data_IF_820793637151
#
_entry.id   IF_820793637151
#
_cell.length_a   1.000
_cell.length_b   1.000
_cell.length_c   1.000
_cell.angle_alpha   90.00
_cell.angle_beta   90.00
_cell.angle_gamma   90.00
#
_symmetry.space_group_name_H-M   'P 1'
#
loop_
_entity.id
_entity.type
_entity.pdbx_description
1 polymer ?
#
# COMPACT_ATOMS: atom_id res chain seq x y z
N UNK A 1 -36.14 -7.97 -37.83
CA UNK A 1 -34.53 -7.77 -38.62
C UNK A 1 -34.43 -6.38 -39.09
N UNK A 2 -33.54 -5.89 -37.80
CA UNK A 2 -32.58 -4.49 -38.57
C UNK A 2 -31.76 -4.41 -36.93
N UNK A 3 -30.40 -4.79 -37.01
CA UNK A 3 -29.59 -4.56 -35.57
C UNK A 3 -29.66 -3.11 -34.86
N UNK A 4 -29.22 -3.05 -33.90
CA UNK A 4 -28.58 -1.47 -33.42
C UNK A 4 -27.75 -2.51 -32.81
N UNK A 5 -26.61 -1.65 -33.66
CA UNK A 5 -25.21 -1.92 -33.04
C UNK A 5 -24.99 -0.30 -32.25
N UNK A 6 -24.53 -0.34 -30.74
CA UNK A 6 -24.30 0.57 -29.81
C UNK A 6 -22.50 1.03 -30.02
N UNK A 7 -22.51 1.84 -30.76
CA UNK A 7 -21.06 2.90 -30.92
C UNK A 7 -20.88 3.42 -30.06
N UNK A 8 -19.82 3.17 -28.86
CA UNK A 8 -19.50 4.12 -28.40
C UNK A 8 -18.67 5.05 -28.43
N UNK A 9 -18.95 6.39 -27.93
CA UNK A 9 -18.56 7.44 -28.63
C UNK A 9 -17.43 7.92 -27.95
N UNK A 10 -16.30 8.49 -28.73
CA UNK A 10 -15.46 9.13 -28.45
C UNK A 10 -15.39 10.33 -28.01
N UNK A 11 -14.68 10.99 -26.85
CA UNK A 11 -14.21 12.15 -26.65
C UNK A 11 -12.90 12.12 -26.05
N UNK A 12 -12.69 13.02 -26.85
CA UNK A 12 -11.29 13.91 -26.91
C UNK A 12 -11.61 14.94 -26.32
N UNK A 13 -10.51 15.62 -25.60
CA UNK A 13 -10.46 17.31 -25.49
C UNK A 13 -8.75 17.23 -25.27
N UNK A 14 -7.73 17.58 -25.99
CA UNK A 14 -6.26 17.53 -25.63
C UNK A 14 -5.87 18.70 -24.89
N UNK A 15 -5.04 19.05 -24.05
CA UNK A 15 -3.97 19.82 -23.25
C UNK A 15 -2.63 19.59 -23.48
N UNK A 16 -1.54 19.97 -24.47
CA UNK A 16 -0.33 19.22 -24.18
C UNK A 16 -0.09 19.80 -22.89
N UNK A 17 0.89 19.34 -22.13
CA UNK A 17 2.68 19.90 -22.12
C UNK A 17 2.89 18.97 -20.59
N UNK A 18 4.65 18.63 -21.18
CA UNK A 18 5.80 18.27 -20.14
C UNK A 18 5.81 16.96 -19.62
N UNK A 19 6.71 16.59 -20.04
CA UNK A 19 7.14 15.16 -18.98
C UNK A 19 7.75 15.50 -17.60
N UNK A 20 7.44 14.49 -16.77
CA UNK A 20 7.61 14.31 -15.28
C UNK A 20 6.84 12.91 -15.12
N UNK A 21 7.58 11.95 -13.96
CA UNK A 21 6.59 11.15 -13.38
C UNK A 21 5.47 11.49 -12.62
N UNK A 22 4.59 11.59 -12.90
CA UNK A 22 3.39 12.50 -12.09
C UNK A 22 3.41 11.48 -10.65
N UNK A 23 4.28 11.99 -10.01
CA UNK A 23 3.74 11.53 -8.66
C UNK A 23 2.14 12.23 -8.50
N UNK A 24 1.55 11.39 -7.60
CA UNK A 24 0.08 12.55 -7.78
C UNK A 24 0.28 13.21 -6.31
N UNK A 25 0.47 14.38 -6.63
CA UNK A 25 1.08 15.80 -6.23
C UNK A 25 -0.21 15.89 -4.67
N UNK A 26 0.29 16.04 -3.58
CA UNK A 26 -0.68 16.34 -2.22
C UNK A 26 -1.34 17.84 -3.27
N UNK A 27 -2.51 17.80 -2.55
CA UNK A 27 -3.03 19.18 -3.31
C UNK A 27 -2.34 20.14 -2.38
N UNK A 28 -2.63 21.75 -2.70
CA UNK A 28 -1.68 22.38 -1.93
C UNK A 28 -1.60 22.52 -0.36
N UNK A 29 -3.25 22.71 0.31
CA UNK A 29 -3.22 22.26 0.98
C UNK A 29 -2.71 21.17 2.12
N UNK A 30 -1.92 20.08 1.61
CA UNK A 30 -1.53 18.92 2.19
C UNK A 30 -0.28 18.91 1.60
N UNK A 31 0.36 19.54 0.82
CA UNK A 31 1.99 20.01 0.41
C UNK A 31 2.40 19.70 1.53
N UNK A 32 2.25 19.89 2.57
CA UNK A 32 3.53 19.62 4.37
C UNK A 32 3.53 18.47 4.11
N UNK A 33 2.80 17.59 3.66
CA UNK A 33 2.76 15.99 4.66
C UNK A 33 3.77 15.46 3.36
N UNK A 34 4.10 15.77 1.79
CA UNK A 34 4.90 15.22 1.05
C UNK A 34 5.73 14.50 1.54
N UNK A 35 6.62 14.87 2.17
CA UNK A 35 8.03 14.57 2.99
C UNK A 35 7.69 13.60 4.13
N UNK A 36 6.76 13.00 4.13
CA UNK A 36 6.20 12.49 5.44
C UNK A 36 5.25 10.90 4.73
N UNK A 37 5.26 11.20 3.35
CA UNK A 37 4.62 9.78 2.60
C UNK A 37 5.96 9.21 2.59
N UNK A 38 4.99 7.36 2.85
CA UNK A 38 5.91 6.40 3.07
C UNK A 38 5.98 6.11 4.54
N UNK A 39 6.87 5.00 4.51
CA UNK A 39 6.93 4.37 5.79
C UNK A 39 8.10 4.51 6.65
N UNK A 40 7.79 4.68 7.92
CA UNK A 40 8.93 4.73 8.66
C UNK A 40 8.71 4.18 9.99
N UNK A 41 9.87 3.60 10.73
CA UNK A 41 9.86 2.95 12.10
C UNK A 41 10.82 3.75 12.68
N UNK A 42 10.11 3.41 13.98
CA UNK A 42 10.92 3.89 15.53
C UNK A 42 11.56 2.61 16.50
N UNK A 43 12.39 3.03 16.87
CA UNK A 43 13.00 2.19 18.35
C UNK A 43 13.51 3.09 18.91
N UNK A 44 11.92 3.17 20.38
CA UNK A 44 12.57 4.24 21.60
C UNK A 44 12.26 3.16 22.89
N UNK A 45 12.62 4.21 24.08
CA UNK A 45 11.99 3.46 25.19
C UNK A 45 11.40 5.21 25.78
N UNK A 46 10.70 4.82 26.37
CA UNK A 46 10.00 5.65 27.26
C UNK A 46 10.64 6.30 28.62
N UNK A 47 10.49 7.55 28.67
CA UNK A 47 11.26 7.41 30.35
C UNK A 47 11.19 7.06 31.80
N UNK A 48 10.12 6.05 31.43
CA UNK A 48 9.81 5.24 32.47
C UNK A 48 10.30 3.69 32.12
N UNK A 49 11.03 3.63 31.19
CA UNK A 49 11.26 2.22 30.85
C UNK A 49 10.88 1.62 29.83
N UNK A 50 9.77 1.73 29.52
CA UNK A 50 9.03 0.66 28.75
C UNK A 50 9.27 1.14 26.89
N UNK A 51 9.68 -0.26 26.48
CA UNK A 51 10.01 -0.06 24.95
C UNK A 51 9.04 -0.55 23.91
N UNK A 52 9.20 0.80 22.85
CA UNK A 52 8.58 0.88 21.77
C UNK A 52 8.92 0.14 20.33
N UNK A 53 8.28 -0.91 20.36
CA UNK A 53 8.41 -0.72 18.71
C UNK A 53 7.58 -0.45 17.76
N UNK A 54 7.61 1.06 17.00
CA UNK A 54 6.44 0.97 16.08
C UNK A 54 7.09 1.14 14.50
N UNK A 55 5.67 1.22 13.20
CA UNK A 55 5.97 1.21 12.49
C UNK A 55 4.67 2.40 11.65
N UNK A 56 5.11 3.24 11.37
CA UNK A 56 4.09 4.35 10.61
C UNK A 56 4.28 4.27 9.12
N UNK A 57 3.00 4.13 8.07
CA UNK A 57 3.12 4.04 7.23
C UNK A 57 2.00 5.73 6.74
N UNK A 58 2.16 6.09 6.17
CA UNK A 58 1.60 7.76 5.23
C UNK A 58 1.71 7.79 3.93
N UNK A 59 0.45 7.24 3.44
CA UNK A 59 -0.38 7.54 2.17
C UNK A 59 -1.06 8.73 1.74
N UNK A 60 -1.18 8.95 0.40
CA UNK A 60 -1.98 9.79 -0.46
C UNK A 60 -3.48 9.55 0.04
N UNK A 61 -3.94 9.80 0.20
CA UNK A 61 -5.48 9.91 0.00
C UNK A 61 -6.27 10.75 -0.82
N UNK A 62 -7.79 10.60 -1.15
CA UNK A 62 -8.85 11.03 -1.87
C UNK A 62 -8.03 12.18 -2.51
N UNK A 63 -7.44 11.98 -4.01
CA UNK A 63 -6.80 13.08 -4.66
C UNK A 63 -5.84 14.06 -3.88
N UNK A 64 -4.77 13.58 -2.94
CA UNK A 64 -4.08 14.13 -2.12
C UNK A 64 -4.85 14.95 -1.36
N UNK A 65 -6.17 15.20 -0.95
CA UNK A 65 -6.45 16.08 0.23
C UNK A 65 -6.60 15.66 1.35
N UNK A 66 -6.37 14.41 1.34
CA UNK A 66 -5.47 13.87 2.62
C UNK A 66 -4.46 13.10 2.36
N UNK A 67 -4.29 12.67 3.99
CA UNK A 67 -3.04 11.72 4.25
C UNK A 67 -3.98 10.33 5.39
N UNK A 68 -3.80 9.15 4.70
CA UNK A 68 -4.29 8.38 5.14
C UNK A 68 -2.94 7.43 6.44
N UNK A 69 -2.88 7.88 7.49
CA UNK A 69 -1.60 7.28 8.47
C UNK A 69 -2.18 5.65 8.76
N UNK A 70 -1.34 4.55 9.05
CA UNK A 70 -1.79 3.29 9.89
C UNK A 70 -0.08 3.52 10.91
N UNK A 71 -0.73 2.93 12.05
CA UNK A 71 0.51 2.78 12.90
C UNK A 71 0.21 1.70 13.16
N UNK A 72 1.60 0.77 13.08
CA UNK A 72 1.62 -0.41 14.03
C UNK A 72 2.57 -0.60 15.38
N UNK A 73 2.24 -0.92 16.34
CA UNK A 73 3.31 -1.36 17.75
C UNK A 73 3.21 -2.48 18.16
N UNK A 74 4.48 -2.50 18.83
CA UNK A 74 4.70 -3.87 19.91
C UNK A 74 5.39 -3.10 21.22
N UNK A 75 4.77 -3.46 22.43
CA UNK A 75 5.04 -2.75 23.11
C UNK A 75 6.26 -3.59 23.91
N UNK A 76 6.87 -3.42 24.53
CA UNK A 76 7.65 -4.26 25.57
C UNK A 76 8.52 -5.49 24.50
N UNK A 77 7.95 -5.86 23.43
CA UNK A 77 8.81 -6.98 22.62
C UNK A 77 7.29 -7.81 22.46
N UNK A 78 6.06 -6.85 23.01
CA UNK A 78 5.15 -7.89 22.59
C UNK A 78 4.61 -8.52 21.04
N UNK A 79 3.17 -8.82 20.88
CA UNK A 79 3.12 -8.94 19.78
C UNK A 79 2.72 -7.74 18.69
N UNK A 80 2.86 -7.61 18.06
CA UNK A 80 2.93 -6.25 16.94
C UNK A 80 1.08 -6.01 16.18
N UNK A 81 0.41 -4.72 16.57
CA UNK A 81 -0.58 -4.75 16.34
C UNK A 81 -1.04 -3.30 15.63
N UNK A 82 -1.97 -2.88 15.17
CA UNK A 82 -2.55 -1.77 14.67
C UNK A 82 -2.90 -1.10 15.13
N UNK A 83 -2.24 -0.16 16.21
CA UNK A 83 -2.46 0.52 17.01
C UNK A 83 -3.63 1.77 16.60
N UNK A 84 -3.26 2.53 15.48
CA UNK A 84 -4.20 3.45 15.28
C UNK A 84 -4.23 3.40 13.20
N UNK A 85 -5.46 3.47 13.09
CA UNK A 85 -5.46 4.25 11.75
C UNK A 85 -6.31 5.65 11.72
N UNK A 86 -5.59 6.54 11.19
CA UNK A 86 -5.96 7.72 10.67
C UNK A 86 -5.72 8.59 9.69
N UNK A 87 -7.10 9.20 9.60
CA UNK A 87 -7.04 10.43 8.54
C UNK A 87 -6.78 11.59 8.80
N UNK A 88 -5.61 12.08 8.35
CA UNK A 88 -5.15 13.41 8.15
C UNK A 88 -5.74 14.42 6.96
N UNK A 89 -6.36 15.84 7.49
CA UNK A 89 -6.45 16.34 6.88
C UNK A 89 -6.41 18.22 7.42
N UNK A 90 -6.31 19.13 6.43
CA UNK A 90 -6.12 20.01 6.82
C UNK A 90 -7.63 20.74 8.18
N UNK A 91 -6.81 21.52 8.61
CA UNK A 91 -7.97 21.84 9.74
C UNK A 91 -8.16 23.31 9.45
N UNK A 92 -9.38 23.50 10.28
CA UNK A 92 -10.36 24.81 9.91
C UNK A 92 -9.81 25.90 10.51
N UNK A 93 -8.66 26.00 11.16
CA UNK A 93 -8.03 27.26 11.75
C UNK A 93 -8.00 28.26 10.83
N UNK A 94 -8.63 29.74 11.71
CA UNK A 94 -8.05 30.87 10.78
C UNK A 94 -7.06 31.59 11.23
N UNK A 95 -5.95 30.57 12.29
CA UNK A 95 -5.03 31.34 12.57
C UNK A 95 -3.85 30.41 12.96
N UNK A 96 -2.59 30.66 11.97
CA UNK A 96 -1.68 29.69 11.88
C UNK A 96 -2.48 28.33 10.85
N UNK A 97 -2.01 27.34 10.29
CA UNK A 97 -1.60 26.31 9.45
C UNK A 97 -1.98 25.17 10.29
N UNK A 98 -2.69 24.20 10.66
CA UNK A 98 -3.11 23.13 11.40
C UNK A 98 -3.27 22.22 10.56
N UNK A 99 -3.76 20.87 10.87
CA UNK A 99 -4.10 19.57 10.14
C UNK A 99 -5.05 18.89 11.24
N UNK A 100 -6.09 18.21 10.68
CA UNK A 100 -6.77 17.74 11.98
C UNK A 100 -6.82 16.06 11.75
N UNK A 101 -6.87 15.68 12.63
CA UNK A 101 -5.88 13.97 12.39
C UNK A 101 -6.89 13.04 12.99
N UNK A 102 -7.77 12.52 12.11
CA UNK A 102 -9.09 11.71 13.09
C UNK A 102 -8.76 10.06 12.82
N UNK A 103 -8.60 9.73 13.91
CA UNK A 103 -8.06 8.56 14.84
C UNK A 103 -8.78 7.26 15.13
N UNK A 104 -8.46 6.51 14.43
CA UNK A 104 -9.42 5.24 15.45
C UNK A 104 -8.61 3.80 15.73
N UNK A 105 -9.13 4.01 16.84
CA UNK A 105 -8.13 3.65 17.84
C UNK A 105 -8.07 2.02 18.12
N UNK A 106 -7.42 1.03 18.46
CA UNK A 106 -7.66 -0.17 18.02
C UNK A 106 -8.64 -1.03 19.32
N UNK A 107 -8.71 0.14 20.28
CA UNK A 107 -9.55 -0.26 21.72
C UNK A 107 -10.93 0.33 21.15
N UNK A 108 -11.46 0.51 20.08
CA UNK A 108 -12.42 1.04 19.59
C UNK A 108 -12.96 2.60 19.58
N UNK A 109 -12.40 3.31 20.10
CA UNK A 109 -11.97 4.74 20.32
C UNK A 109 -11.82 5.59 19.14
N UNK A 110 -12.49 6.36 18.81
CA UNK A 110 -12.13 7.89 17.61
C UNK A 110 -11.50 9.00 18.52
N UNK A 111 -10.26 8.99 18.34
CA UNK A 111 -9.92 10.52 18.92
C UNK A 111 -9.45 11.46 17.66
N UNK A 112 -9.63 12.71 17.70
CA UNK A 112 -9.40 13.75 16.68
C UNK A 112 -8.73 15.08 17.38
N UNK A 113 -7.98 15.08 16.91
CA UNK A 113 -6.29 15.98 17.08
C UNK A 113 -6.18 17.13 16.38
N UNK A 114 -6.01 18.47 16.99
CA UNK A 114 -5.53 19.06 15.64
C UNK A 114 -4.21 19.52 16.04
N UNK A 115 -3.04 19.33 14.72
CA UNK A 115 -1.68 19.65 15.09
C UNK A 115 -1.22 20.51 14.28
N UNK A 116 -1.37 21.79 14.96
CA UNK A 116 -0.55 23.01 14.55
C UNK A 116 0.74 22.81 14.26
N UNK A 117 0.80 23.86 13.22
CA UNK A 117 2.52 23.79 12.69
C UNK A 117 3.12 25.35 12.71
N UNK A 118 4.44 24.97 13.73
CA UNK A 118 5.25 26.04 14.43
C UNK A 118 6.55 26.80 13.37
N UNK A 119 6.61 27.27 12.80
CA UNK A 119 7.40 27.90 12.18
C UNK A 119 8.66 28.17 12.96
N UNK A 120 9.99 27.57 13.28
CA UNK A 120 10.84 27.74 14.10
C UNK A 120 12.35 27.90 13.23
N UNK A 121 13.48 28.43 13.83
CA UNK A 121 14.79 28.61 12.86
C UNK A 121 15.20 27.35 12.21
N UNK A 122 14.93 25.82 12.99
CA UNK A 122 15.22 24.79 12.66
C UNK A 122 14.22 24.17 12.00
N UNK A 123 12.82 24.78 10.96
CA UNK A 123 11.80 24.37 10.31
C UNK A 123 10.65 24.06 10.99
N UNK A 124 9.82 23.47 10.18
CA UNK A 124 8.08 23.63 10.50
C UNK A 124 8.33 22.18 12.00
N UNK A 125 8.04 23.00 12.74
CA UNK A 125 7.40 21.72 14.05
C UNK A 125 5.67 21.50 14.21
N UNK A 126 5.35 20.63 13.89
CA UNK A 126 4.04 20.04 14.04
C UNK A 126 3.79 20.25 16.14
N UNK A 127 2.98 20.21 16.29
CA UNK A 127 3.04 20.87 18.03
C UNK A 127 1.24 20.53 18.03
N UNK A 128 1.18 19.11 18.82
CA UNK A 128 -0.17 18.74 19.12
C UNK A 128 -0.14 18.85 20.78
N UNK A 129 -1.83 19.07 21.21
CA UNK A 129 -1.82 19.08 22.43
C UNK A 129 -2.87 18.31 22.95
N UNK A 130 -3.02 17.61 24.23
CA UNK A 130 -4.17 16.35 24.20
C UNK A 130 -3.93 16.21 25.93
N UNK A 131 -5.26 15.25 26.29
CA UNK A 131 -5.17 15.31 27.72
C UNK A 131 -5.09 13.70 27.65
N UNK A 132 -4.50 13.02 28.54
CA UNK A 132 -4.22 11.53 29.17
C UNK A 132 -5.92 11.02 29.33
N UNK A 133 -6.38 9.99 29.57
CA UNK A 133 -7.69 9.62 30.26
C UNK A 133 -7.59 9.31 31.57
N UNK A 134 -6.32 10.53 32.56
CA UNK A 134 -6.15 10.71 33.70
C UNK A 134 -6.60 12.01 33.76
N UNK A 135 -6.30 12.82 32.77
CA UNK A 135 -6.39 14.02 32.95
C UNK A 135 -4.91 14.64 32.91
N UNK A 136 -4.04 14.19 33.09
CA UNK A 136 -2.38 14.54 32.74
C UNK A 136 -2.48 15.25 31.33
N UNK A 137 -2.39 16.56 30.93
CA UNK A 137 -1.88 17.60 29.58
C UNK A 137 -0.69 17.03 29.28
N UNK A 138 -0.73 16.66 28.17
CA UNK A 138 0.39 15.88 27.24
C UNK A 138 0.47 16.97 26.18
N UNK A 139 1.72 17.18 25.55
CA UNK A 139 2.57 18.03 24.46
C UNK A 139 3.05 17.21 23.68
N UNK A 140 3.22 17.03 22.43
CA UNK A 140 3.49 16.46 21.42
C UNK A 140 4.00 17.56 20.49
N UNK A 141 5.58 16.69 20.11
CA UNK A 141 5.90 17.53 18.93
C UNK A 141 6.63 16.50 17.97
N UNK A 142 6.06 17.08 16.64
CA UNK A 142 6.89 15.72 15.62
C UNK A 142 7.48 17.05 14.45
N UNK A 143 8.36 16.61 14.28
CA UNK A 143 9.58 17.21 13.33
C UNK A 143 10.17 16.70 12.19
N UNK A 144 10.30 16.58 11.10
CA UNK A 144 11.26 16.30 10.26
C UNK A 144 12.39 17.14 9.65
N UNK A 145 13.21 15.96 10.55
CA UNK A 145 14.87 16.52 10.10
C UNK A 145 15.15 16.64 8.77
N UNK A 146 15.46 15.52 8.43
CA UNK A 146 15.34 15.78 6.57
C UNK A 146 15.02 14.75 6.18
N UNK A 147 14.78 14.30 5.07
CA UNK A 147 14.05 13.21 3.73
C UNK A 147 13.99 12.08 4.55
N UNK A 148 14.43 11.18 5.90
CA UNK A 148 14.79 10.00 6.34
C UNK A 148 14.52 10.17 7.49
N UNK A 149 14.63 11.18 8.53
CA UNK A 149 14.70 10.99 9.54
C UNK A 149 13.47 12.25 10.07
N UNK A 150 12.63 11.80 11.14
CA UNK A 150 11.77 12.80 11.97
C UNK A 150 11.90 12.27 13.28
N UNK A 151 11.92 12.98 13.92
CA UNK A 151 12.23 13.83 16.19
C UNK A 151 10.38 13.91 16.17
N UNK A 152 9.98 13.18 17.25
CA UNK A 152 9.25 12.68 17.74
C UNK A 152 9.57 12.52 19.43
N UNK A 153 8.98 14.17 20.30
CA UNK A 153 9.02 14.09 21.61
C UNK A 153 7.80 14.54 22.22
N UNK A 154 7.98 14.39 22.71
CA UNK A 154 6.33 14.16 24.08
C UNK A 154 7.00 14.15 25.53
N UNK A 155 6.18 15.16 25.97
CA UNK A 155 6.17 15.68 27.67
C UNK A 155 4.56 15.55 28.15
N UNK A 156 4.79 15.44 29.42
CA UNK A 156 3.51 15.21 30.35
C UNK A 156 3.92 16.38 31.54
N UNK A 157 2.61 16.49 32.27
CA UNK A 157 2.89 17.50 33.55
C UNK A 157 1.54 16.72 34.07
N UNK A 158 1.67 16.54 35.82
CA UNK A 158 0.45 16.15 36.76
C UNK A 158 -0.82 17.34 36.34
N UNK A 159 -0.22 18.59 36.25
CA UNK A 159 -1.18 19.39 36.01
C UNK A 159 -0.55 20.65 35.04
N UNK A 160 -2.05 22.26 35.35
CA UNK A 160 -1.42 22.70 34.97
C UNK A 160 -0.06 23.73 35.60
N UNK A 161 -0.39 23.41 36.90
CA UNK A 161 1.29 24.33 37.55
C UNK A 161 2.19 23.67 37.64
N UNK A 162 2.52 22.55 37.47
CA UNK A 162 3.53 22.13 37.26
C UNK A 162 4.19 21.84 35.94
N UNK A 163 5.77 21.96 36.36
CA UNK A 163 6.83 21.81 34.95
C UNK A 163 6.28 20.64 33.89
N UNK A 164 7.15 20.67 32.87
CA UNK A 164 6.72 19.36 31.33
C UNK A 164 8.01 18.93 32.03
N UNK A 165 7.86 17.23 31.89
CA UNK A 165 8.86 16.32 32.10
C UNK A 165 8.65 15.77 30.91
N UNK A 166 9.84 15.24 29.97
CA UNK A 166 9.94 15.03 28.60
C UNK A 166 10.05 13.36 28.83
N UNK A 167 9.22 12.88 28.56
CA UNK A 167 8.80 11.66 28.65
C UNK A 167 8.57 10.55 27.49
N UNK A 168 8.90 11.30 25.96
CA UNK A 168 9.62 10.49 25.04
C UNK A 168 10.81 11.38 24.26
N UNK A 169 11.98 10.82 23.71
CA UNK A 169 12.96 11.68 22.79
C UNK A 169 12.74 10.43 21.89
N UNK A 170 12.02 10.41 20.75
CA UNK A 170 12.60 9.41 19.71
C UNK A 170 12.87 9.80 18.11
N UNK A 171 13.13 8.93 17.27
CA UNK A 171 13.69 8.96 16.05
C UNK A 171 12.88 8.21 15.20
N UNK A 172 12.23 8.62 14.45
CA UNK A 172 11.75 7.91 13.42
C UNK A 172 13.00 7.83 12.06
N UNK A 173 12.74 6.55 11.65
CA UNK A 173 13.51 6.84 9.95
C UNK A 173 12.64 5.93 9.01
N UNK A 174 12.39 6.53 7.96
CA UNK A 174 12.36 6.46 6.75
C UNK A 174 12.77 5.08 6.46
N UNK A 175 11.83 3.77 5.95
CA UNK A 175 12.56 3.20 5.01
C UNK A 175 12.69 3.76 3.41
N UNK A 176 14.03 3.30 3.33
CA UNK A 176 14.23 3.49 1.94
C UNK A 176 13.47 3.01 0.68
N UNK A 177 12.87 3.57 -0.37
CA UNK A 177 12.20 3.25 -1.41
C UNK A 177 13.26 2.57 -2.22
N UNK A 178 14.02 1.13 -2.26
CA UNK A 178 14.56 0.55 -2.81
C UNK A 178 15.10 -0.91 -2.02
N UNK A 179 13.97 -1.95 -2.17
CA UNK A 179 13.69 -2.94 -1.99
C UNK A 179 14.26 -3.80 -0.56
N UNK A 180 13.84 -2.62 0.39
CA UNK A 180 13.49 -2.78 2.02
C UNK A 180 12.39 -2.51 2.26
N UNK A 181 11.73 -2.17 1.38
CA UNK A 181 10.08 -1.03 1.95
C UNK A 181 9.39 -2.42 1.60
N UNK A 182 9.28 -3.17 2.34
CA UNK A 182 8.28 -4.06 2.73
C UNK A 182 7.05 -3.83 3.59
N UNK A 183 5.87 -3.50 2.79
CA UNK A 183 4.29 -3.21 4.13
C UNK A 183 3.63 -4.83 3.62
N UNK A 184 4.61 -5.75 4.69
CA UNK A 184 3.98 -6.74 4.92
C UNK A 184 2.82 -6.76 6.52
N UNK A 185 1.64 -6.86 5.85
CA UNK A 185 0.67 -7.11 6.60
C UNK A 185 0.90 -8.44 6.91
N UNK A 186 -0.13 -8.95 8.20
CA UNK A 186 -0.48 -10.18 8.76
C UNK A 186 -1.28 -10.48 7.71
N UNK A 187 -1.11 -11.45 7.32
CA UNK A 187 -1.96 -12.38 5.87
C UNK A 187 -3.74 -12.73 6.87
N UNK A 188 -4.69 -12.37 6.36
CA UNK A 188 -5.74 -12.31 6.94
C UNK A 188 -6.58 -13.81 6.20
N UNK A 189 -6.32 -15.01 7.21
CA UNK A 189 -5.98 -16.30 6.92
C UNK A 189 -8.17 -16.38 6.57
N UNK A 190 -9.15 -15.68 7.10
CA UNK A 190 -10.51 -15.78 7.32
C UNK A 190 -10.83 -15.25 5.81
N UNK A 191 -10.25 -13.90 5.15
CA UNK A 191 -10.42 -13.27 3.88
C UNK A 191 -10.25 -14.34 2.88
N UNK A 192 -10.09 -15.91 2.80
CA UNK A 192 -9.95 -16.53 1.67
C UNK A 192 -10.83 -17.55 1.99
N UNK A 193 -11.51 -18.06 0.39
CA UNK A 193 -12.76 -18.84 0.41
C UNK A 193 -12.44 -19.98 0.46
N UNK A 194 -11.62 -20.77 -0.64
CA UNK A 194 -11.15 -21.69 -0.50
C UNK A 194 -10.15 -22.21 0.92
N UNK A 195 -10.04 -23.27 1.27
CA UNK A 195 -8.63 -24.30 2.14
C UNK A 195 -8.62 -25.84 1.60
N UNK A 196 -7.15 -26.52 2.27
CA UNK A 196 -6.71 -27.36 2.05
C UNK A 196 -5.85 -27.95 0.85
N UNK A 197 -6.11 -29.44 0.60
CA UNK A 197 -5.29 -30.02 -0.32
C UNK A 197 -5.74 -30.43 -1.64
N UNK A 198 -7.34 -29.82 -1.71
CA UNK A 198 -8.09 -29.93 -3.37
C UNK A 198 -8.58 -28.76 -3.27
N UNK A 199 -8.44 -27.61 -3.73
CA UNK A 199 -9.54 -26.58 -3.62
C UNK A 199 -9.71 -26.71 -5.11
N UNK A 200 -10.73 -26.17 -5.54
CA UNK A 200 -11.38 -25.73 -6.81
C UNK A 200 -10.37 -24.74 -7.59
N UNK A 201 -9.71 -25.08 -8.73
CA UNK A 201 -8.25 -24.71 -9.82
C UNK A 201 -8.28 -24.44 -11.06
N UNK A 202 -7.88 -23.95 -11.66
CA UNK A 202 -7.36 -24.09 -13.49
C UNK A 202 -6.05 -23.51 -13.45
N UNK A 203 -5.38 -23.81 -14.70
CA UNK A 203 -3.80 -23.73 -14.91
C UNK A 203 -3.91 -23.05 -16.55
N UNK A 204 -3.27 -22.11 -16.65
CA UNK A 204 -2.73 -21.34 -17.74
C UNK A 204 -1.34 -21.65 -17.86
N UNK A 205 -0.67 -22.22 -19.14
CA UNK A 205 0.50 -22.24 -19.63
C UNK A 205 1.06 -21.08 -20.43
N UNK A 206 2.72 -20.60 -20.38
CA UNK A 206 2.78 -19.50 -21.47
C UNK A 206 4.70 -20.15 -21.75
N UNK A 207 5.28 -19.83 -22.81
CA UNK A 207 6.12 -19.78 -23.15
C UNK A 207 7.19 -18.32 -23.61
N UNK A 208 8.01 -17.76 -23.05
CA UNK A 208 8.09 -16.22 -23.25
C UNK A 208 9.56 -16.22 -23.62
N UNK A 209 10.61 -15.73 -24.64
CA UNK A 209 11.57 -15.78 -25.10
C UNK A 209 11.90 -14.46 -24.24
N UNK A 210 12.32 -14.42 -23.21
CA UNK A 210 13.25 -13.51 -22.43
C UNK A 210 13.55 -14.62 -21.12
N UNK A 211 14.73 -13.68 -20.88
CA UNK A 211 15.32 -14.65 -19.49
C UNK A 211 14.09 -14.23 -18.19
N UNK A 212 14.64 -15.53 -16.65
CA UNK A 212 13.59 -15.82 -15.97
C UNK A 212 13.59 -14.76 -15.00
N UNK A 213 14.76 -14.03 -15.32
CA UNK A 213 15.13 -12.91 -14.21
C UNK A 213 13.61 -11.38 -14.56
N UNK A 214 13.95 -11.37 -15.91
CA UNK A 214 13.02 -9.98 -16.41
C UNK A 214 11.49 -10.70 -16.49
N UNK A 215 11.39 -11.90 -17.01
CA UNK A 215 9.77 -12.32 -16.49
C UNK A 215 9.32 -12.61 -15.35
N UNK A 216 10.19 -13.19 -14.35
CA UNK A 216 10.09 -13.00 -12.84
C UNK A 216 9.92 -11.50 -12.04
N UNK A 217 10.66 -10.50 -12.62
CA UNK A 217 10.66 -8.94 -12.26
C UNK A 217 8.85 -8.79 -12.70
N UNK A 218 8.65 -8.80 -13.61
CA UNK A 218 7.71 -8.75 -14.46
C UNK A 218 6.18 -8.71 -13.38
N UNK A 219 6.19 -10.20 -12.53
CA UNK A 219 4.96 -10.62 -11.41
C UNK A 219 5.61 -9.91 -10.36
N UNK A 220 6.84 -9.29 -10.29
CA UNK A 220 7.31 -8.80 -8.81
C UNK A 220 7.72 -7.88 -8.27
N UNK A 221 7.74 -6.56 -9.62
CA UNK A 221 8.28 -5.14 -9.08
C UNK A 221 6.98 -4.68 -10.13
N UNK A 222 6.15 -3.89 -9.37
CA UNK A 222 5.38 -2.50 -10.14
C UNK A 222 5.47 -1.75 -11.11
N UNK A 223 6.73 -1.70 -11.23
CA UNK A 223 7.39 -0.76 -12.62
C UNK A 223 7.55 -1.71 -13.88
N UNK A 224 8.18 -2.86 -13.71
CA UNK A 224 8.24 -3.90 -14.58
C UNK A 224 6.81 -4.60 -14.97
N UNK A 225 6.20 -4.80 -13.74
CA UNK A 225 4.48 -4.94 -14.44
C UNK A 225 3.90 -3.79 -15.14
N UNK A 226 3.90 -3.00 -15.44
CA UNK A 226 3.20 -1.68 -15.79
C UNK A 226 3.86 -1.98 -17.40
N UNK A 227 5.29 -2.60 -17.51
CA UNK A 227 5.97 -2.81 -19.13
C UNK A 227 5.34 -3.79 -19.20
N UNK A 228 5.37 -4.74 -18.64
CA UNK A 228 4.76 -6.46 -19.31
C UNK A 228 3.44 -6.34 -19.63
N UNK A 229 2.91 -5.38 -18.89
CA UNK A 229 0.78 -5.69 -19.22
C UNK A 229 0.76 -4.56 -20.54
N UNK A 230 0.70 -3.66 -20.12
CA UNK A 230 0.30 -2.65 -21.22
C UNK A 230 1.25 -0.85 -21.04
N UNK A 231 2.42 -0.74 -21.18
CA UNK A 231 3.25 -0.02 -21.11
C UNK A 231 2.80 1.14 -21.68
N UNK A 232 1.72 0.74 -22.77
CA UNK A 232 0.84 2.73 -23.50
C UNK A 232 -0.04 3.02 -22.38
N UNK A 233 -0.92 2.37 -21.39
CA UNK A 233 -1.75 3.12 -20.42
C UNK A 233 -0.73 3.38 -19.36
N UNK A 234 -0.56 5.07 -19.75
CA UNK A 234 -0.23 5.79 -18.36
C UNK A 234 -0.53 5.74 -16.93
N UNK A 235 -1.83 5.63 -16.67
CA UNK A 235 -2.31 5.59 -15.47
C UNK A 235 -2.51 4.03 -14.54
N UNK A 236 -1.95 3.31 -15.59
CA UNK A 236 -1.87 1.58 -15.19
C UNK A 236 -0.71 1.93 -14.39
N UNK A 237 -0.99 1.00 -12.92
CA UNK A 237 0.43 1.08 -12.28
C UNK A 237 0.04 -0.36 -11.13
N UNK A 238 0.90 -0.35 -10.29
CA UNK A 238 1.40 -2.18 -9.50
C UNK A 238 1.91 -1.74 -8.30
N UNK A 239 1.19 -1.70 -6.80
CA UNK A 239 1.65 -1.67 -5.58
C UNK A 239 2.37 -3.14 -5.17
N UNK A 240 3.66 -3.45 -5.53
CA UNK A 240 4.12 -4.77 -5.46
C UNK A 240 5.49 -4.56 -4.33
N UNK A 241 5.18 -5.02 -3.12
CA UNK A 241 5.94 -5.20 -1.96
C UNK A 241 6.57 -6.52 -1.93
N UNK A 242 7.60 -7.07 -2.37
CA UNK A 242 8.01 -8.60 -2.83
C UNK A 242 8.74 -9.42 -0.72
N UNK A 243 7.44 -9.01 -0.04
CA UNK A 243 7.59 -10.32 1.03
C UNK A 243 6.31 -10.97 1.76
N UNK A 244 6.66 -11.71 2.19
CA UNK A 244 5.53 -12.45 3.28
C UNK A 244 4.30 -11.44 3.64
N UNK A 245 3.26 -11.24 3.24
CA UNK A 245 2.20 -10.12 3.27
C UNK A 245 2.45 -9.04 2.79
N UNK A 246 3.52 -9.15 2.09
CA UNK A 246 3.75 -7.59 1.33
C UNK A 246 1.97 -7.67 0.08
N UNK A 247 2.10 -5.52 -0.26
CA UNK A 247 1.34 -5.67 -0.73
C UNK A 247 1.73 -6.50 -2.54
N UNK A 248 0.22 -6.82 -2.84
CA UNK A 248 -0.09 -6.82 -4.62
C UNK A 248 -1.51 -6.88 -5.16
N UNK A 249 -1.11 -5.24 -5.23
CA UNK A 249 -1.85 -4.38 -5.79
C UNK A 249 -1.76 -4.41 -6.92
N UNK A 250 -2.90 -4.54 -8.29
CA UNK A 250 -2.81 -3.80 -9.88
C UNK A 250 -3.60 -3.00 -9.70
N UNK A 251 -3.46 -1.81 -10.40
CA UNK A 251 -4.10 -0.52 -9.77
C UNK A 251 -4.40 -0.32 -11.66
N UNK A 252 -5.86 -0.46 -12.06
CA UNK A 252 -5.94 -0.75 -13.58
C UNK A 252 -6.11 1.48 -13.91
N UNK A 253 -6.43 2.30 -13.17
CA UNK A 253 -6.67 3.28 -13.29
C UNK A 253 -5.41 4.58 -12.20
N UNK A 254 -4.91 3.38 -11.60
CA UNK A 254 -3.68 4.41 -10.93
C UNK A 254 -3.86 4.34 -9.43
N UNK A 255 -5.45 4.04 -8.75
CA UNK A 255 -5.65 4.04 -7.74
C UNK A 255 -6.53 2.74 -7.34
N UNK A 256 -7.10 2.22 -7.70
CA UNK A 256 -8.24 1.50 -7.96
C UNK A 256 -7.84 -0.29 -9.08
N UNK A 257 -8.18 -1.33 -8.23
CA UNK A 257 -7.57 -2.43 -8.47
C UNK A 257 -8.00 -3.39 -8.13
N UNK A 258 -6.79 -4.45 -8.00
CA UNK A 258 -6.87 -5.54 -6.53
C UNK A 258 -6.49 -4.71 -5.22
N UNK A 259 -6.80 -4.10 -4.91
CA UNK A 259 -6.48 -3.03 -3.80
C UNK A 259 -6.48 -4.39 -2.33
N UNK A 260 -5.87 -4.64 -1.45
CA UNK A 260 -5.47 -5.62 -0.38
C UNK A 260 -5.44 -7.09 -0.79
N UNK A 261 -5.00 -6.98 -1.90
CA UNK A 261 -4.41 -8.43 -2.11
C UNK A 261 -2.94 -7.94 -1.35
N UNK A 262 -2.02 -9.30 -1.44
CA UNK A 262 -0.85 -9.48 -0.86
C UNK A 262 -0.21 -10.59 -1.43
N UNK A 263 1.26 -10.21 -1.19
CA UNK A 263 2.52 -11.44 -1.56
C UNK A 263 1.91 -12.54 -0.36
N UNK A 264 1.87 -13.75 -0.44
CA UNK A 264 1.49 -15.28 -0.05
C UNK A 264 2.94 -15.75 0.63
N UNK A 265 3.83 -16.22 -0.71
CA UNK A 265 5.62 -16.68 -0.55
C UNK A 265 5.73 -16.08 -1.71
N UNK A 266 7.25 -16.69 -2.15
CA UNK A 266 8.09 -16.54 -3.35
C UNK A 266 9.25 -17.11 -2.98
N UNK A 267 10.11 -17.91 -4.41
CA UNK A 267 11.49 -18.23 -3.92
C UNK A 267 11.73 -17.78 -5.57
N UNK A 268 12.56 -16.64 -5.39
CA UNK A 268 13.71 -16.03 -7.14
C UNK A 268 13.33 -16.36 -8.22
N UNK A 269 13.43 -16.14 -8.69
CA UNK A 269 13.09 -16.72 -10.36
C UNK A 269 12.64 -17.96 -10.13
N UNK A 270 11.84 -18.71 -9.42
CA UNK A 270 11.08 -19.89 -9.36
C UNK A 270 9.55 -19.79 -8.85
N UNK A 271 9.21 -18.90 -7.98
CA UNK A 271 7.93 -18.96 -7.73
C UNK A 271 7.27 -17.66 -7.44
N UNK A 272 6.65 -17.10 -7.13
CA UNK A 272 5.27 -16.47 -6.63
C UNK A 272 3.97 -16.61 -6.53
N UNK A 273 3.41 -16.36 -5.22
CA UNK A 273 2.39 -16.82 -5.26
C UNK A 273 2.05 -15.45 -4.53
N UNK A 274 0.11 -15.32 -4.84
CA UNK A 274 -0.17 -14.02 -4.04
C UNK A 274 -1.97 -13.91 -4.23
N UNK A 275 -2.53 -13.18 -3.18
CA UNK A 275 -3.99 -13.55 -3.09
C UNK A 275 -4.71 -12.64 -4.09
N UNK A 276 -5.69 -12.79 -4.30
CA UNK A 276 -6.48 -12.22 -5.17
C UNK A 276 -8.01 -12.05 -4.83
N UNK A 277 -8.54 -10.95 -5.68
CA UNK A 277 -10.02 -10.95 -5.37
C UNK A 277 -10.75 -10.88 -6.73
N UNK A 278 -11.79 -10.80 -7.04
CA UNK A 278 -12.74 -10.66 -8.14
C UNK A 278 -12.72 -9.11 -8.87
N UNK A 279 -13.32 -9.13 -9.49
CA UNK A 279 -13.87 -7.32 -10.26
C UNK A 279 -14.80 -7.03 -9.80
N UNK A 280 -14.55 -5.52 -9.32
CA UNK A 280 -15.52 -4.76 -8.97
C UNK A 280 -17.32 -4.96 -8.84
N UNK A 281 -17.74 -5.60 -10.05
CA UNK A 281 -19.25 -6.07 -10.29
C UNK A 281 -19.55 -7.31 -9.45
N UNK A 282 -18.56 -8.36 -9.50
CA UNK A 282 -18.67 -8.97 -9.01
C UNK A 282 -18.83 -9.68 -7.15
N UNK A 283 -20.15 -10.64 -7.01
CA UNK A 283 -20.82 -10.50 -5.58
C UNK A 283 -19.34 -11.27 -4.95
N UNK A 284 -18.97 -12.00 -5.70
CA UNK A 284 -17.34 -13.02 -4.66
C UNK A 284 -16.06 -11.67 -4.54
N UNK A 285 -15.63 -10.97 -5.13
CA UNK A 285 -15.21 -9.53 -4.54
C UNK A 285 -14.65 -9.87 -3.04
N UNK A 286 -15.25 -9.46 -2.33
CA UNK A 286 -15.27 -9.85 -0.64
C UNK A 286 -14.39 -10.76 0.17
N UNK A 287 -13.87 -12.25 -0.71
CA UNK A 287 -13.49 -13.47 -0.55
C UNK A 287 -11.81 -13.48 -1.52
N UNK A 288 -11.56 -14.00 -0.84
CA UNK A 288 -10.19 -13.62 -1.83
C UNK A 288 -10.29 -15.30 -1.84
N UNK A 289 -9.36 -15.82 -3.31
CA UNK A 289 -8.44 -16.59 -4.17
C UNK A 289 -6.81 -16.70 -3.96
N UNK A 290 -6.09 -17.91 -4.51
CA UNK A 290 -5.11 -17.35 -4.25
C UNK A 290 -4.06 -17.77 -5.91
N UNK A 291 -3.32 -17.35 -6.58
CA UNK A 291 -2.54 -17.22 -7.35
C UNK A 291 -1.01 -17.66 -7.23
N UNK A 292 -0.56 -18.81 -8.09
CA UNK A 292 0.37 -19.62 -7.36
C UNK A 292 1.36 -19.00 -9.25
N UNK A 293 2.37 -18.66 -9.38
CA UNK A 293 3.02 -18.58 -11.05
C UNK A 293 4.25 -18.77 -10.64
N UNK A 294 4.85 -19.91 -11.28
CA UNK A 294 5.72 -20.90 -11.51
C UNK A 294 6.53 -20.19 -12.75
N UNK A 295 7.97 -20.50 -12.56
CA UNK A 295 8.89 -20.06 -13.32
C UNK A 295 9.88 -21.26 -14.11
N UNK A 296 9.99 -21.88 -15.27
CA UNK A 296 11.46 -22.53 -15.33
C UNK A 296 12.07 -21.89 -16.61
N UNK A 297 13.24 -21.61 -16.20
CA UNK A 297 14.11 -21.71 -17.72
C UNK A 297 14.27 -22.85 -18.85
N UNK A 298 14.02 -22.18 -19.56
CA UNK A 298 14.14 -22.88 -21.51
C UNK A 298 15.49 -22.74 -21.99
N UNK A 299 15.76 -23.20 -22.88
CA UNK A 299 16.83 -23.22 -23.84
C UNK A 299 16.56 -21.78 -24.36
N UNK A 300 17.70 -21.28 -24.78
CA UNK A 300 17.68 -19.78 -25.43
C UNK A 300 17.26 -18.40 -24.98
N UNK A 301 17.38 -18.53 -23.90
CA UNK A 301 17.10 -16.98 -23.31
C UNK A 301 15.17 -17.09 -22.88
N UNK A 302 14.58 -18.14 -22.73
CA UNK A 302 13.50 -18.59 -22.54
C UNK A 302 12.48 -19.03 -21.25
N UNK A 303 11.70 -18.64 -21.07
CA UNK A 303 10.91 -19.07 -19.46
C UNK A 303 9.50 -19.85 -19.92
N UNK A 304 9.37 -20.84 -19.22
CA UNK A 304 8.24 -21.61 -19.22
C UNK A 304 7.82 -21.16 -17.95
N UNK A 305 6.16 -21.04 -17.91
CA UNK A 305 5.58 -20.08 -16.94
C UNK A 305 4.44 -20.61 -16.49
N UNK A 306 4.07 -21.25 -15.88
CA UNK A 306 2.96 -22.12 -15.74
C UNK A 306 2.03 -21.20 -14.35
N UNK A 307 0.90 -20.84 -14.44
CA UNK A 307 -0.17 -19.85 -13.79
C UNK A 307 -1.28 -20.91 -13.27
N UNK A 308 -1.23 -21.31 -11.75
CA UNK A 308 -1.85 -21.49 -10.99
C UNK A 308 -3.31 -20.70 -10.52
N UNK A 309 -4.37 -20.96 -10.63
CA UNK A 309 -5.58 -19.98 -9.95
C UNK A 309 -6.41 -20.86 -9.05
N UNK A 310 -6.54 -21.57 -7.62
CA UNK A 310 -6.87 -21.76 -6.92
C UNK A 310 -8.05 -21.18 -5.48
N UNK A 311 -8.78 -21.68 -4.98
CA UNK A 311 -9.53 -21.12 -3.82
C UNK A 311 -10.86 -20.83 -3.85
N UNK A 312 -11.03 -20.96 -5.57
CA UNK A 312 -12.77 -20.21 -5.84
C UNK A 312 -13.38 -21.35 -5.00
N UNK A 313 -14.81 -20.86 -4.13
CA UNK A 313 -16.13 -21.66 -4.00
C UNK A 313 -16.88 -22.03 -4.64
N UNK A 314 -18.09 -22.52 -4.32
CA UNK A 314 -19.39 -22.99 -5.26
C UNK A 314 -20.29 -21.90 -5.35
N UNK A 315 -21.03 -22.27 -6.53
CA UNK A 315 -22.41 -21.54 -6.87
C UNK A 315 -22.16 -20.67 -8.21
N UNK A 316 -23.17 -20.47 -8.39
CA UNK A 316 -23.22 -19.58 -9.62
C UNK A 316 -22.52 -18.22 -9.81
N UNK A 317 -22.41 -17.75 -8.44
CA UNK A 317 -21.60 -16.63 -8.33
C UNK A 317 -20.18 -16.69 -8.48
N UNK A 318 -19.47 -17.81 -7.85
CA UNK A 318 -18.19 -18.46 -8.16
C UNK A 318 -18.58 -19.40 -9.39
N UNK A 319 -19.16 -19.92 -10.01
CA UNK A 319 -18.81 -19.94 -11.60
C UNK A 319 -18.74 -18.80 -12.61
N UNK A 320 -18.97 -17.62 -12.22
CA UNK A 320 -19.11 -16.37 -12.82
C UNK A 320 -17.65 -16.43 -12.85
N UNK A 321 -16.94 -16.20 -11.64
CA UNK A 321 -15.47 -15.44 -11.34
C UNK A 321 -14.63 -16.31 -11.84
N UNK A 322 -14.48 -17.85 -11.68
CA UNK A 322 -13.74 -18.76 -12.31
C UNK A 322 -14.08 -18.69 -13.87
N UNK A 323 -15.26 -18.51 -14.52
CA UNK A 323 -15.11 -18.33 -16.01
C UNK A 323 -14.57 -16.86 -16.46
N UNK A 324 -14.89 -16.20 -15.69
CA UNK A 324 -13.73 -14.92 -15.73
C UNK A 324 -12.56 -14.62 -16.14
N UNK A 325 -11.95 -15.37 -14.94
CA UNK A 325 -10.31 -15.88 -14.45
C UNK A 325 -9.31 -17.00 -15.71
N UNK A 326 -10.50 -17.19 -16.02
CA UNK A 326 -10.15 -18.30 -17.36
C UNK A 326 -9.72 -17.77 -18.70
N UNK A 327 -10.74 -16.90 -18.67
CA UNK A 327 -10.19 -15.59 -19.91
C UNK A 327 -9.46 -14.84 -19.82
N UNK A 328 -9.30 -14.31 -18.10
CA UNK A 328 -8.20 -13.26 -18.07
C UNK A 328 -6.85 -13.39 -18.09
N UNK A 329 -6.83 -14.73 -17.44
CA UNK A 329 -5.28 -14.91 -17.03
C UNK A 329 -4.69 -15.16 -19.00
N UNK A 330 -5.20 -15.99 -19.60
CA UNK A 330 -4.45 -16.16 -20.78
C UNK A 330 -4.47 -15.31 -21.40
N UNK A 331 -4.98 -14.00 -21.24
CA UNK A 331 -4.77 -12.21 -22.22
C UNK A 331 -3.52 -11.64 -21.19
N UNK A 332 -3.76 -11.78 -19.71
CA UNK A 332 -2.43 -11.43 -19.20
C UNK A 332 -1.07 -11.98 -19.78
N UNK A 333 -0.91 -13.25 -19.51
CA UNK A 333 -0.02 -14.14 -20.28
C UNK A 333 0.33 -13.41 -21.60
N UNK A 334 -0.39 -13.53 -22.86
CA UNK A 334 -0.01 -12.90 -24.03
C UNK A 334 0.52 -11.43 -23.96
N UNK A 335 0.13 -10.88 -22.79
CA UNK A 335 0.52 -9.35 -22.81
C UNK A 335 1.76 -9.35 -22.62
N UNK A 336 2.47 -9.99 -21.13
CA UNK A 336 3.60 -10.20 -20.83
C UNK A 336 4.38 -11.09 -21.43
N UNK A 337 4.33 -11.78 -22.42
CA UNK A 337 4.67 -12.81 -23.77
C UNK A 337 5.58 -11.20 -24.72
N UNK A 338 3.96 -10.90 -25.07
CA UNK A 338 4.15 -9.69 -26.63
C UNK A 338 5.37 -8.59 -25.97
N UNK A 339 5.10 -8.07 -24.76
CA UNK A 339 5.90 -7.08 -24.10
C UNK A 339 7.13 -6.99 -24.25
N UNK A 340 7.42 -8.30 -23.11
CA UNK A 340 8.77 -8.73 -23.09
C UNK A 340 9.68 -9.54 -24.44
N UNK A 341 9.32 -9.81 -24.97
CA UNK A 341 10.08 -10.15 -26.56
C UNK A 341 10.20 -9.17 -27.48
N UNK A 342 9.68 -7.87 -26.87
CA UNK A 342 10.06 -6.73 -27.53
C UNK A 342 11.21 -5.34 -26.74
N UNK A 343 11.04 -6.45 -25.59
CA UNK A 343 12.14 -4.73 -24.75
C UNK A 343 13.46 -5.76 -25.19
N UNK A 344 14.71 -4.36 -25.53
CA UNK A 344 15.80 -4.68 -25.22
C UNK A 344 16.19 -5.50 -23.81
N UNK A 345 17.08 -6.82 -24.30
CA UNK A 345 17.32 -7.32 -22.90
C UNK A 345 18.39 -6.41 -21.86
#
# INVERSE_FOLDING_TARGET
MRGRTTTWAACGMGALMMGGVVRADLAPAMERWEPMLGVWTIHATWSFGATLDAKAEYREGVEGRFVHARTWVSDNGGPTYLRYETTICPGESTEGETYDLHSFIHDGRVDVRAWEVEERDEGAVFVAHWEMPNGAPIREEMRLVDAETLTWKVWSRPDASAAWDQIMDGSWTKLGGEEDDVVAMPIDSSSFEGAGDTPRQFTVTGHIAAPVEAVYRAWTHGDAFRRAFAPEREALGANIDLAIGGRYEWLFDGVTGSNGCQVLSYIPNRMVSFSWNAPPAQSTRGRHTWVVVEFEPAEGDATDVTLTHLGFGEGEAWDETFTYFQNAWPFVMESFRSNLEKAPG
#
